data_IF_417480238583
#
_entry.id   IF_417480238583
#
_cell.length_a   1.000
_cell.length_b   1.000
_cell.length_c   1.000
_cell.angle_alpha   90.00
_cell.angle_beta   90.00
_cell.angle_gamma   90.00
#
_symmetry.space_group_name_H-M   'P 1'
#
loop_
_entity.id
_entity.type
_entity.pdbx_description
1 polymer ?
2 polymer ?
3 non-polymer ?
#
# COMPACT_ATOMS: atom_id res chain seq x y z
N UNK A 6 16.63 -24.85 -27.55
CA UNK A 6 16.56 -23.44 -27.20
C UNK A 6 16.25 -22.58 -28.42
N UNK A 7 15.16 -21.84 -28.36
CA UNK A 7 14.76 -20.98 -29.46
C UNK A 7 15.41 -19.61 -29.34
N UNK A 8 15.02 -18.71 -30.25
CA UNK A 8 15.45 -17.32 -30.24
C UNK A 8 14.23 -16.44 -30.40
N UNK A 9 14.34 -15.19 -29.93
CA UNK A 9 13.23 -14.26 -30.08
C UNK A 9 12.92 -14.01 -31.55
N UNK A 10 13.92 -14.18 -32.42
CA UNK A 10 13.71 -14.20 -33.85
C UNK A 10 13.97 -15.62 -34.36
N UNK A 11 12.98 -16.28 -34.98
CA UNK A 11 13.18 -17.68 -35.36
C UNK A 11 14.24 -17.88 -36.43
N UNK A 12 14.44 -16.91 -37.33
CA UNK A 12 15.44 -17.07 -38.37
C UNK A 12 16.84 -17.19 -37.79
N UNK A 13 17.07 -16.65 -36.59
CA UNK A 13 18.38 -16.72 -35.98
C UNK A 13 18.61 -18.01 -35.20
N UNK A 14 17.55 -18.78 -34.94
CA UNK A 14 17.64 -19.90 -34.00
C UNK A 14 18.73 -20.91 -34.38
N UNK A 15 18.88 -21.19 -35.67
CA UNK A 15 19.84 -22.20 -36.08
C UNK A 15 21.28 -21.67 -35.93
N UNK A 16 21.52 -20.41 -36.31
CA UNK A 16 22.81 -19.80 -36.04
C UNK A 16 23.10 -19.72 -34.55
N UNK A 17 22.05 -19.55 -33.74
CA UNK A 17 22.20 -19.54 -32.30
C UNK A 17 22.68 -20.88 -31.80
N UNK A 18 22.07 -21.96 -32.29
CA UNK A 18 22.53 -23.31 -31.96
C UNK A 18 23.97 -23.53 -32.41
N UNK A 19 24.32 -23.05 -33.60
CA UNK A 19 25.68 -23.22 -34.09
C UNK A 19 26.68 -22.44 -33.26
N UNK A 20 26.27 -21.31 -32.68
CA UNK A 20 27.18 -20.62 -31.75
C UNK A 20 27.22 -21.33 -30.41
N UNK A 21 26.07 -21.83 -29.94
CA UNK A 21 25.97 -22.40 -28.61
C UNK A 21 26.78 -23.69 -28.51
N UNK A 22 26.78 -24.50 -29.57
CA UNK A 22 27.54 -25.75 -29.53
C UNK A 22 29.04 -25.48 -29.47
N UNK A 23 29.49 -24.56 -30.33
CA UNK A 23 30.91 -24.19 -30.34
C UNK A 23 31.31 -23.59 -29.00
N UNK A 24 30.48 -22.71 -28.44
CA UNK A 24 30.83 -22.12 -27.16
C UNK A 24 30.81 -23.14 -26.04
N UNK A 25 29.94 -24.14 -26.13
CA UNK A 25 29.94 -25.19 -25.12
C UNK A 25 31.24 -25.98 -25.16
N UNK A 26 31.70 -26.34 -26.36
CA UNK A 26 33.00 -26.98 -26.46
C UNK A 26 34.11 -26.09 -25.90
N UNK A 27 34.18 -24.85 -26.40
CA UNK A 27 35.18 -23.90 -25.96
C UNK A 27 35.22 -23.78 -24.44
N UNK A 28 34.05 -23.63 -23.83
CA UNK A 28 33.95 -23.45 -22.38
C UNK A 28 34.37 -24.72 -21.64
N UNK A 29 33.76 -25.86 -21.99
CA UNK A 29 33.99 -27.08 -21.25
C UNK A 29 35.45 -27.50 -21.32
N UNK A 30 36.08 -27.40 -22.49
CA UNK A 30 37.45 -27.85 -22.68
C UNK A 30 38.50 -26.76 -22.48
N UNK A 31 38.43 -25.69 -23.27
CA UNK A 31 39.53 -24.72 -23.32
C UNK A 31 39.52 -23.75 -22.13
N UNK A 32 38.36 -23.20 -21.79
CA UNK A 32 38.28 -22.15 -20.77
C UNK A 32 38.20 -22.68 -19.35
N UNK A 33 37.77 -23.91 -19.16
CA UNK A 33 37.68 -24.50 -17.83
C UNK A 33 38.69 -25.62 -17.66
N UNK A 40 38.51 -16.88 -27.44
CA UNK A 40 37.46 -16.48 -28.37
C UNK A 40 37.66 -17.15 -29.73
N UNK A 41 37.55 -18.48 -29.76
CA UNK A 41 37.79 -19.23 -30.98
C UNK A 41 36.52 -19.42 -31.81
N UNK A 42 35.35 -19.24 -31.22
CA UNK A 42 34.08 -19.37 -31.92
C UNK A 42 33.59 -18.05 -32.51
N UNK A 43 34.48 -17.26 -33.10
CA UNK A 43 34.13 -15.92 -33.53
C UNK A 43 33.33 -15.89 -34.82
N UNK A 44 33.42 -16.93 -35.65
CA UNK A 44 32.69 -16.92 -36.91
C UNK A 44 31.19 -17.16 -36.67
N UNK A 45 30.86 -18.23 -35.94
CA UNK A 45 29.47 -18.46 -35.58
C UNK A 45 28.95 -17.33 -34.69
N UNK A 46 29.82 -16.74 -33.87
CA UNK A 46 29.42 -15.59 -33.06
C UNK A 46 29.07 -14.40 -33.94
N UNK A 47 29.86 -14.15 -34.98
CA UNK A 47 29.55 -13.07 -35.91
C UNK A 47 28.22 -13.32 -36.60
N UNK A 48 28.01 -14.54 -37.10
CA UNK A 48 26.75 -14.86 -37.76
C UNK A 48 25.57 -14.63 -36.83
N UNK A 49 25.66 -15.17 -35.61
CA UNK A 49 24.55 -15.07 -34.67
C UNK A 49 24.31 -13.62 -34.26
N UNK A 50 25.37 -12.87 -33.95
CA UNK A 50 25.20 -11.49 -33.53
C UNK A 50 24.70 -10.61 -34.65
N UNK A 51 25.08 -10.90 -35.90
CA UNK A 51 24.53 -10.17 -37.03
C UNK A 51 23.04 -10.42 -37.15
N UNK A 52 22.62 -11.69 -37.08
CA UNK A 52 21.20 -11.99 -37.16
C UNK A 52 20.43 -11.35 -36.01
N UNK A 53 20.99 -11.38 -34.80
CA UNK A 53 20.29 -10.82 -33.64
C UNK A 53 20.24 -9.30 -33.72
N UNK A 54 21.30 -8.67 -34.21
CA UNK A 54 21.28 -7.22 -34.38
C UNK A 54 20.24 -6.81 -35.42
N UNK A 55 20.16 -7.56 -36.52
CA UNK A 55 19.15 -7.26 -37.52
C UNK A 55 17.74 -7.43 -36.95
N UNK A 56 17.53 -8.48 -36.16
CA UNK A 56 16.20 -8.72 -35.59
C UNK A 56 15.85 -7.66 -34.57
N UNK A 57 16.81 -7.25 -33.74
CA UNK A 57 16.57 -6.16 -32.79
C UNK A 57 16.24 -4.88 -33.52
N UNK A 58 17.03 -4.53 -34.55
CA UNK A 58 16.73 -3.35 -35.36
C UNK A 58 15.29 -3.42 -35.86
N UNK A 59 14.94 -4.51 -36.55
CA UNK A 59 13.59 -4.71 -37.06
C UNK A 59 12.55 -4.46 -35.98
N UNK A 60 12.48 -5.37 -35.00
CA UNK A 60 11.40 -5.36 -34.02
C UNK A 60 11.34 -4.03 -33.26
N UNK A 61 12.49 -3.54 -32.76
CA UNK A 61 12.46 -2.41 -31.86
C UNK A 61 12.41 -1.05 -32.54
N UNK A 62 12.90 -0.94 -33.77
CA UNK A 62 13.03 0.34 -34.44
C UNK A 62 11.99 0.49 -35.55
N UNK A 63 11.86 -0.51 -36.41
CA UNK A 63 11.10 -0.31 -37.64
C UNK A 63 9.64 0.09 -37.42
N UNK A 64 8.90 -0.47 -36.46
CA UNK A 64 7.52 0.01 -36.26
C UNK A 64 7.41 1.53 -36.20
N UNK A 65 8.34 2.20 -35.52
CA UNK A 65 8.34 3.66 -35.48
C UNK A 65 8.51 4.26 -36.87
N UNK A 66 9.39 3.66 -37.70
CA UNK A 66 9.63 4.21 -39.03
C UNK A 66 8.45 3.98 -39.95
N UNK A 67 7.90 2.76 -39.94
CA UNK A 67 6.73 2.46 -40.76
C UNK A 67 5.52 3.29 -40.34
N UNK A 68 5.43 3.64 -39.05
CA UNK A 68 4.41 4.58 -38.62
C UNK A 68 4.72 5.99 -39.12
N UNK A 69 6.00 6.37 -39.11
CA UNK A 69 6.41 7.68 -39.59
C UNK A 69 6.53 7.74 -41.11
N UNK A 70 6.47 6.61 -41.80
CA UNK A 70 6.44 6.61 -43.26
C UNK A 70 5.06 6.91 -43.82
N UNK A 71 4.07 7.15 -42.97
CA UNK A 71 2.69 7.36 -43.42
C UNK A 71 2.58 8.74 -44.05
N UNK A 72 2.64 8.77 -45.39
CA UNK A 72 2.48 9.99 -46.15
C UNK A 72 2.05 9.61 -47.57
N UNK A 73 1.76 10.62 -48.36
CA UNK A 73 1.57 10.39 -49.79
C UNK A 73 2.93 10.00 -50.37
N UNK A 74 3.15 8.73 -50.75
CA UNK A 74 4.47 8.16 -51.06
C UNK A 74 5.28 9.00 -52.06
N UNK B 14 10.10 1.86 -3.68
CA UNK B 14 8.80 1.39 -3.21
C UNK B 14 8.91 0.11 -2.38
N UNK B 15 7.88 -0.73 -2.36
CA UNK B 15 7.86 -1.85 -1.42
C UNK B 15 8.87 -2.91 -1.83
N UNK B 16 9.74 -3.30 -0.88
CA UNK B 16 10.83 -4.22 -1.14
C UNK B 16 10.76 -5.39 -0.16
N UNK B 17 10.99 -6.59 -0.67
CA UNK B 17 10.99 -7.82 0.12
C UNK B 17 12.14 -8.68 -0.37
N UNK B 18 12.87 -9.30 0.57
CA UNK B 18 14.01 -10.13 0.18
C UNK B 18 13.91 -11.50 0.84
N UNK B 19 14.13 -12.55 0.05
CA UNK B 19 14.17 -13.91 0.54
C UNK B 19 15.46 -14.58 0.11
N UNK B 20 15.90 -15.56 0.89
CA UNK B 20 17.16 -16.25 0.63
C UNK B 20 16.97 -17.75 0.78
N UNK B 21 17.67 -18.50 -0.06
CA UNK B 21 17.65 -19.95 -0.01
C UNK B 21 19.01 -20.48 -0.43
N UNK B 22 19.27 -21.76 -0.12
CA UNK B 22 20.54 -22.40 -0.42
C UNK B 22 20.28 -23.77 -1.00
N UNK B 23 20.98 -24.11 -2.08
CA UNK B 23 20.88 -25.45 -2.66
C UNK B 23 22.26 -25.92 -3.09
N UNK B 24 22.55 -27.20 -2.84
CA UNK B 24 23.88 -27.77 -3.08
C UNK B 24 23.76 -28.80 -4.19
N UNK B 25 24.37 -28.52 -5.35
CA UNK B 25 24.42 -29.46 -6.46
C UNK B 25 25.59 -30.41 -6.27
N UNK B 26 25.37 -31.73 -6.30
CA UNK B 26 26.46 -32.69 -6.13
C UNK B 26 27.23 -32.95 -7.42
N UNK B 27 27.79 -31.88 -7.99
CA UNK B 27 28.50 -31.98 -9.25
C UNK B 27 29.59 -30.93 -9.29
N UNK B 28 30.45 -31.04 -10.31
CA UNK B 28 31.57 -30.12 -10.45
C UNK B 28 31.09 -28.74 -10.89
N UNK B 29 31.93 -27.73 -10.62
CA UNK B 29 31.58 -26.36 -10.99
C UNK B 29 31.43 -26.22 -12.49
N UNK B 30 32.26 -26.93 -13.25
CA UNK B 30 32.17 -26.88 -14.71
C UNK B 30 30.83 -27.39 -15.20
N UNK B 31 30.40 -28.53 -14.67
CA UNK B 31 29.13 -29.12 -15.10
C UNK B 31 27.95 -28.22 -14.74
N UNK B 32 27.94 -27.70 -13.50
CA UNK B 32 26.84 -26.85 -13.07
C UNK B 32 26.81 -25.55 -13.87
N UNK B 33 27.98 -24.98 -14.16
CA UNK B 33 28.03 -23.73 -14.91
C UNK B 33 27.57 -23.93 -16.35
N UNK B 34 28.08 -24.97 -17.02
CA UNK B 34 27.63 -25.29 -18.36
C UNK B 34 26.12 -25.55 -18.38
N UNK B 35 25.61 -26.21 -17.34
CA UNK B 35 24.18 -26.48 -17.28
C UNK B 35 23.38 -25.19 -17.13
N UNK B 36 23.85 -24.27 -16.30
CA UNK B 36 23.21 -22.96 -16.21
C UNK B 36 23.17 -22.30 -17.57
N UNK B 37 24.27 -22.38 -18.32
CA UNK B 37 24.28 -21.78 -19.65
C UNK B 37 23.50 -22.59 -20.68
N UNK B 38 23.08 -23.81 -20.35
CA UNK B 38 22.26 -24.63 -21.23
C UNK B 38 21.02 -25.14 -20.51
N UNK B 39 20.28 -24.23 -19.87
CA UNK B 39 19.20 -24.63 -18.99
C UNK B 39 17.91 -24.98 -19.75
N UNK B 40 17.71 -24.41 -20.93
CA UNK B 40 16.42 -24.58 -21.57
C UNK B 40 16.57 -25.22 -22.95
N UNK B 41 15.55 -25.98 -23.41
CA UNK B 41 14.32 -26.26 -22.66
C UNK B 41 14.46 -27.46 -21.74
N UNK B 42 13.64 -27.49 -20.70
CA UNK B 42 13.58 -28.61 -19.77
C UNK B 42 12.14 -28.74 -19.29
N UNK B 43 11.71 -29.94 -18.87
CA UNK B 43 10.31 -30.13 -18.49
C UNK B 43 9.89 -29.31 -17.28
N UNK B 44 10.84 -28.85 -16.46
CA UNK B 44 10.53 -28.08 -15.27
C UNK B 44 10.46 -26.58 -15.52
N UNK B 45 10.73 -26.14 -16.75
CA UNK B 45 10.64 -24.72 -17.13
C UNK B 45 9.95 -24.61 -18.48
N UNK B 46 8.63 -24.81 -18.52
CA UNK B 46 7.90 -24.68 -19.78
C UNK B 46 7.61 -23.25 -20.17
N UNK B 47 7.81 -22.29 -19.29
CA UNK B 47 7.45 -20.90 -19.56
C UNK B 47 8.49 -20.16 -20.39
N UNK B 48 9.74 -20.63 -20.41
CA UNK B 48 10.79 -19.94 -21.17
C UNK B 48 10.56 -20.18 -22.66
N UNK B 49 10.53 -19.10 -23.43
CA UNK B 49 10.26 -19.15 -24.86
C UNK B 49 11.48 -18.95 -25.72
N UNK B 50 12.50 -18.25 -25.24
CA UNK B 50 13.70 -17.99 -26.03
C UNK B 50 14.80 -17.48 -25.12
N UNK B 51 16.03 -17.79 -25.49
CA UNK B 51 17.23 -17.22 -24.87
C UNK B 51 18.14 -16.71 -25.98
N UNK B 52 18.82 -15.61 -25.71
CA UNK B 52 19.73 -15.01 -26.67
C UNK B 52 20.94 -14.45 -25.94
N UNK B 53 22.12 -14.60 -26.53
CA UNK B 53 23.35 -14.12 -25.95
C UNK B 53 23.65 -12.74 -26.52
N UNK B 54 23.48 -11.70 -25.70
CA UNK B 54 23.76 -10.35 -26.15
C UNK B 54 25.26 -10.05 -26.09
N UNK B 55 25.92 -10.44 -25.00
CA UNK B 55 27.36 -10.19 -24.92
C UNK B 55 28.03 -11.33 -24.17
N UNK B 56 29.32 -11.53 -24.47
CA UNK B 56 30.12 -12.55 -23.83
C UNK B 56 31.58 -12.30 -24.14
N UNK B 57 32.41 -12.13 -23.11
CA UNK B 57 33.81 -11.84 -23.30
C UNK B 57 34.60 -12.26 -22.07
N UNK B 58 35.92 -12.26 -22.21
CA UNK B 58 36.82 -12.53 -21.10
C UNK B 58 37.36 -11.19 -20.61
N UNK B 59 36.97 -10.82 -19.39
CA UNK B 59 37.31 -9.51 -18.84
C UNK B 59 38.81 -9.38 -18.58
N UNK B 60 39.21 -8.19 -18.12
CA UNK B 60 40.60 -7.92 -17.82
C UNK B 60 41.13 -8.74 -16.66
N UNK B 61 40.25 -9.18 -15.75
CA UNK B 61 40.67 -10.00 -14.62
C UNK B 61 40.65 -11.50 -14.93
N UNK B 62 40.36 -11.87 -16.17
CA UNK B 62 40.27 -13.28 -16.53
C UNK B 62 38.95 -13.94 -16.23
N UNK B 63 37.89 -13.15 -16.01
CA UNK B 63 36.57 -13.67 -15.71
C UNK B 63 35.66 -13.53 -16.92
N UNK B 64 34.86 -14.57 -17.17
CA UNK B 64 33.92 -14.56 -18.29
C UNK B 64 32.68 -13.75 -17.91
N UNK B 65 32.46 -12.65 -18.61
CA UNK B 65 31.28 -11.80 -18.43
C UNK B 65 30.30 -12.09 -19.56
N UNK B 66 29.05 -12.39 -19.21
CA UNK B 66 28.03 -12.73 -20.18
C UNK B 66 26.72 -12.04 -19.84
N UNK B 67 26.06 -11.53 -20.86
CA UNK B 67 24.73 -10.93 -20.74
C UNK B 67 23.81 -11.60 -21.75
N UNK B 68 22.79 -12.30 -21.25
CA UNK B 68 21.82 -13.01 -22.08
C UNK B 68 20.43 -12.41 -21.87
N UNK B 69 19.54 -12.72 -22.82
CA UNK B 69 18.21 -12.13 -22.89
C UNK B 69 17.19 -13.23 -23.04
N UNK B 70 16.32 -13.37 -22.04
CA UNK B 70 15.28 -14.39 -22.02
C UNK B 70 13.91 -13.76 -22.23
N UNK B 71 12.96 -14.59 -22.65
CA UNK B 71 11.56 -14.22 -22.78
C UNK B 71 10.72 -15.30 -22.14
N UNK B 72 9.70 -14.92 -21.39
CA UNK B 72 8.93 -15.89 -20.62
C UNK B 72 7.44 -15.59 -20.72
N UNK B 73 6.65 -16.64 -20.49
CA UNK B 73 5.19 -16.55 -20.49
C UNK B 73 4.66 -16.72 -19.09
N UNK B 74 3.38 -16.39 -18.91
CA UNK B 74 2.75 -16.53 -17.61
C UNK B 74 1.32 -16.06 -17.67
N UNK B 75 0.64 -16.20 -16.53
CA UNK B 75 -0.76 -15.80 -16.42
C UNK B 75 -0.94 -14.68 -15.41
N UNK B 88 1.18 -10.92 -21.20
CA UNK B 88 1.37 -12.21 -20.56
C UNK B 88 2.80 -12.71 -20.76
N UNK B 89 3.56 -12.02 -21.59
CA UNK B 89 4.96 -12.36 -21.84
C UNK B 89 5.85 -11.21 -21.37
N UNK B 90 7.04 -11.58 -20.92
CA UNK B 90 7.94 -10.66 -20.23
C UNK B 90 9.39 -10.92 -20.65
N UNK B 91 10.12 -9.84 -20.92
CA UNK B 91 11.54 -9.91 -21.21
C UNK B 91 12.34 -9.90 -19.91
N UNK B 92 13.47 -10.58 -19.92
CA UNK B 92 14.32 -10.73 -18.74
C UNK B 92 15.78 -10.61 -19.17
N UNK B 93 16.56 -9.86 -18.41
CA UNK B 93 18.01 -9.78 -18.60
C UNK B 93 18.68 -10.67 -17.58
N UNK B 94 19.75 -11.35 -18.00
CA UNK B 94 20.51 -12.26 -17.15
C UNK B 94 22.00 -11.93 -17.30
N UNK B 95 22.61 -11.45 -16.22
CA UNK B 95 24.02 -11.11 -16.18
C UNK B 95 24.74 -12.21 -15.39
N UNK B 96 25.90 -12.63 -15.89
CA UNK B 96 26.63 -13.70 -15.24
C UNK B 96 28.13 -13.46 -15.35
N UNK B 97 28.84 -13.78 -14.28
CA UNK B 97 30.29 -13.74 -14.22
C UNK B 97 30.78 -15.12 -13.80
N UNK B 98 31.77 -15.64 -14.50
CA UNK B 98 32.38 -16.92 -14.19
C UNK B 98 33.86 -16.68 -13.93
N UNK B 99 34.29 -16.87 -12.69
CA UNK B 99 35.71 -16.82 -12.35
C UNK B 99 36.24 -18.25 -12.40
N UNK B 100 37.05 -18.62 -13.41
CA UNK B 100 37.56 -19.99 -13.49
C UNK B 100 38.69 -20.23 -12.51
N UNK B 101 39.42 -19.16 -12.16
CA UNK B 101 40.51 -19.29 -11.21
C UNK B 101 40.00 -19.66 -9.83
N UNK B 102 38.96 -18.98 -9.35
CA UNK B 102 38.34 -19.29 -8.07
C UNK B 102 37.24 -20.35 -8.19
N UNK B 103 36.94 -20.80 -9.41
CA UNK B 103 35.85 -21.75 -9.65
C UNK B 103 34.54 -21.25 -9.05
N UNK B 104 34.27 -19.96 -9.25
CA UNK B 104 33.07 -19.32 -8.71
C UNK B 104 32.23 -18.77 -9.84
N UNK B 105 30.94 -18.57 -9.55
CA UNK B 105 30.04 -18.01 -10.56
C UNK B 105 28.97 -17.17 -9.86
N UNK B 106 28.65 -16.03 -10.46
CA UNK B 106 27.62 -15.15 -9.95
C UNK B 106 26.61 -14.87 -11.05
N UNK B 107 25.33 -15.01 -10.74
CA UNK B 107 24.26 -14.79 -11.70
C UNK B 107 23.25 -13.81 -11.11
N UNK B 108 22.68 -13.00 -11.99
CA UNK B 108 21.70 -11.99 -11.62
C UNK B 108 20.67 -11.91 -12.74
N UNK B 109 19.41 -11.79 -12.38
CA UNK B 109 18.34 -11.77 -13.37
C UNK B 109 17.28 -10.77 -12.94
N UNK B 110 16.70 -10.08 -13.92
CA UNK B 110 15.62 -9.15 -13.63
C UNK B 110 14.84 -8.85 -14.89
N UNK B 111 13.55 -8.59 -14.72
CA UNK B 111 12.70 -8.27 -15.86
C UNK B 111 12.98 -6.85 -16.34
N UNK B 112 12.85 -6.64 -17.65
CA UNK B 112 13.08 -5.33 -18.26
C UNK B 112 11.80 -4.53 -18.45
N UNK B 113 10.69 -5.21 -18.74
CA UNK B 113 9.39 -4.56 -18.85
C UNK B 113 8.55 -4.90 -17.62
N UNK B 114 7.41 -4.22 -17.51
CA UNK B 114 6.54 -4.28 -16.33
C UNK B 114 7.28 -3.87 -15.05
N UNK B 115 8.36 -3.09 -15.19
CA UNK B 115 9.15 -2.71 -14.02
C UNK B 115 8.35 -1.83 -13.07
N UNK B 116 7.42 -1.04 -13.61
CA UNK B 116 6.58 -0.22 -12.76
C UNK B 116 5.57 -1.01 -11.95
N UNK B 117 5.20 -2.20 -12.41
CA UNK B 117 4.28 -3.07 -11.68
C UNK B 117 5.04 -3.79 -10.59
N UNK B 118 5.94 -4.69 -10.98
CA UNK B 118 6.79 -5.40 -10.04
C UNK B 118 8.14 -5.66 -10.68
N UNK B 119 9.18 -5.65 -9.86
CA UNK B 119 10.54 -5.95 -10.28
C UNK B 119 11.06 -7.10 -9.43
N UNK B 120 11.40 -8.21 -10.08
CA UNK B 120 11.91 -9.40 -9.41
C UNK B 120 13.36 -9.55 -9.81
N UNK B 121 14.27 -9.41 -8.84
CA UNK B 121 15.69 -9.58 -9.07
C UNK B 121 16.17 -10.83 -8.35
N UNK B 122 16.98 -11.63 -9.03
CA UNK B 122 17.51 -12.87 -8.44
C UNK B 122 19.02 -12.87 -8.54
N UNK B 123 19.69 -13.07 -7.40
CA UNK B 123 21.15 -13.06 -7.32
C UNK B 123 21.60 -14.36 -6.68
N UNK B 124 22.41 -15.13 -7.41
CA UNK B 124 22.86 -16.45 -6.97
C UNK B 124 24.37 -16.55 -7.10
N UNK B 125 24.99 -17.18 -6.10
CA UNK B 125 26.42 -17.41 -6.09
C UNK B 125 26.71 -18.90 -5.98
N UNK B 126 27.48 -19.42 -6.93
CA UNK B 126 27.92 -20.81 -6.96
C UNK B 126 29.40 -20.85 -6.61
N UNK B 127 29.76 -21.75 -5.69
CA UNK B 127 31.15 -21.95 -5.28
C UNK B 127 31.42 -23.44 -5.16
N UNK B 128 32.69 -23.81 -5.32
CA UNK B 128 33.08 -25.21 -5.24
C UNK B 128 33.76 -25.53 -3.91
N UNK B 130 34.96 -28.36 -2.20
CA UNK B 130 35.82 -29.54 -2.29
C UNK B 130 35.72 -30.38 -1.02
N UNK B 131 35.44 -29.72 0.11
CA UNK B 131 35.24 -30.44 1.36
C UNK B 131 34.08 -31.44 1.22
N UNK B 132 32.94 -30.98 0.74
CA UNK B 132 31.86 -31.85 0.33
C UNK B 132 31.94 -32.19 -1.16
N UNK B 133 32.92 -31.63 -1.88
CA UNK B 133 33.10 -31.86 -3.31
C UNK B 133 31.83 -31.52 -4.10
N UNK B 134 31.16 -30.44 -3.70
CA UNK B 134 29.89 -30.07 -4.30
C UNK B 134 29.88 -28.58 -4.60
N UNK B 135 28.93 -28.17 -5.44
CA UNK B 135 28.76 -26.78 -5.84
C UNK B 135 27.61 -26.17 -5.05
N UNK B 136 27.92 -25.25 -4.15
CA UNK B 136 26.93 -24.56 -3.33
C UNK B 136 26.40 -23.37 -4.10
N UNK B 137 25.07 -23.21 -4.12
CA UNK B 137 24.41 -22.10 -4.78
C UNK B 137 23.54 -21.40 -3.76
N UNK B 138 23.95 -20.21 -3.36
CA UNK B 138 23.19 -19.35 -2.46
C UNK B 138 22.40 -18.35 -3.30
N UNK B 139 21.07 -18.43 -3.25
CA UNK B 139 20.20 -17.57 -4.02
C UNK B 139 19.49 -16.59 -3.09
N UNK B 140 19.24 -15.39 -3.62
CA UNK B 140 18.52 -14.35 -2.89
C UNK B 140 17.70 -13.57 -3.90
N UNK B 141 16.39 -13.49 -3.68
CA UNK B 141 15.48 -12.81 -4.58
C UNK B 141 14.89 -11.60 -3.89
N UNK B 142 14.91 -10.47 -4.57
CA UNK B 142 14.35 -9.21 -4.11
C UNK B 142 13.14 -8.87 -4.99
N UNK B 143 11.97 -8.85 -4.39
CA UNK B 143 10.73 -8.46 -5.04
C UNK B 143 10.36 -7.05 -4.60
N UNK B 144 10.31 -6.12 -5.56
CA UNK B 144 9.98 -4.73 -5.27
C UNK B 144 8.79 -4.31 -6.14
N UNK B 145 7.67 -4.03 -5.50
CA UNK B 145 6.48 -3.54 -6.17
C UNK B 145 6.40 -2.03 -6.03
N UNK B 146 6.09 -1.35 -7.14
CA UNK B 146 6.04 0.09 -7.18
C UNK B 146 4.64 0.66 -7.08
N UNK B 147 3.63 -0.21 -7.18
CA UNK B 147 2.24 0.21 -7.11
C UNK B 147 1.84 0.72 -5.73
N UNK B 148 2.71 0.55 -4.72
CA UNK B 148 2.39 1.03 -3.38
C UNK B 148 2.16 2.54 -3.37
N UNK B 149 2.86 3.29 -4.23
CA UNK B 149 2.65 4.73 -4.33
C UNK B 149 1.53 5.08 -5.30
N UNK B 150 1.35 4.27 -6.34
CA UNK B 150 0.24 4.48 -7.27
C UNK B 150 -1.11 4.32 -6.64
N UNK B 151 -1.23 3.41 -5.65
CA UNK B 151 -2.47 3.31 -4.89
C UNK B 151 -2.63 4.51 -3.97
N UNK B 152 -1.53 4.97 -3.36
CA UNK B 152 -1.60 6.08 -2.43
C UNK B 152 -2.02 7.37 -3.12
N UNK B 153 -1.58 7.56 -4.36
CA UNK B 153 -1.93 8.78 -5.10
C UNK B 153 -3.43 8.84 -5.38
N UNK B 154 -4.01 7.73 -5.82
CA UNK B 154 -5.45 7.70 -6.10
C UNK B 154 -6.25 7.82 -4.81
N UNK B 155 -5.82 7.14 -3.74
CA UNK B 155 -6.50 7.30 -2.45
C UNK B 155 -6.36 8.74 -1.95
N UNK B 156 -5.26 9.41 -2.30
CA UNK B 156 -5.06 10.79 -1.88
C UNK B 156 -6.04 11.73 -2.59
N UNK B 157 -6.17 11.58 -3.90
CA UNK B 157 -7.17 12.36 -4.63
C UNK B 157 -8.58 12.08 -4.11
N UNK B 158 -8.87 10.81 -3.83
CA UNK B 158 -10.18 10.44 -3.31
C UNK B 158 -10.44 11.10 -1.95
N UNK B 159 -9.43 11.08 -1.07
CA UNK B 159 -9.60 11.67 0.25
C UNK B 159 -9.72 13.19 0.18
N UNK B 160 -9.02 13.82 -0.77
CA UNK B 160 -9.18 15.26 -0.95
C UNK B 160 -10.60 15.61 -1.37
N UNK B 161 -11.15 14.85 -2.35
CA UNK B 161 -12.51 15.09 -2.80
C UNK B 161 -13.51 14.89 -1.67
N UNK B 162 -13.39 13.76 -0.95
CA UNK B 162 -14.31 13.48 0.15
C UNK B 162 -14.19 14.53 1.24
N UNK B 163 -12.98 15.00 1.52
CA UNK B 163 -12.77 16.01 2.55
C UNK B 163 -13.45 17.33 2.17
N UNK B 164 -13.27 17.76 0.91
CA UNK B 164 -13.95 18.97 0.47
C UNK B 164 -15.47 18.83 0.60
N UNK B 165 -16.01 17.72 0.12
CA UNK B 165 -17.46 17.52 0.19
C UNK B 165 -17.96 17.53 1.64
N UNK B 166 -17.28 16.80 2.52
CA UNK B 166 -17.74 16.68 3.90
C UNK B 166 -17.61 18.01 4.64
N UNK B 167 -16.53 18.75 4.39
CA UNK B 167 -16.38 20.05 5.05
C UNK B 167 -17.46 21.01 4.58
N UNK B 168 -17.77 21.00 3.28
CA UNK B 168 -18.84 21.86 2.79
C UNK B 168 -20.18 21.48 3.42
N UNK B 169 -20.48 20.18 3.49
CA UNK B 169 -21.74 19.75 4.07
C UNK B 169 -21.83 20.14 5.55
N UNK B 170 -20.74 19.96 6.30
CA UNK B 170 -20.77 20.29 7.73
C UNK B 170 -20.93 21.79 7.94
N UNK B 171 -20.20 22.61 7.18
CA UNK B 171 -20.32 24.06 7.33
C UNK B 171 -21.71 24.54 6.94
N UNK B 172 -22.30 23.94 5.90
CA UNK B 172 -23.65 24.32 5.51
C UNK B 172 -24.67 23.92 6.57
N UNK B 173 -24.48 22.76 7.19
CA UNK B 173 -25.36 22.37 8.29
C UNK B 173 -25.23 23.31 9.48
N UNK B 174 -24.01 23.74 9.78
CA UNK B 174 -23.81 24.69 10.87
C UNK B 174 -24.47 26.03 10.58
N UNK B 175 -24.35 26.51 9.34
CA UNK B 175 -25.04 27.74 8.97
C UNK B 175 -26.55 27.56 9.07
N UNK B 176 -27.07 26.42 8.61
CA UNK B 176 -28.50 26.14 8.70
C UNK B 176 -28.97 26.16 10.14
N UNK B 177 -28.16 25.65 11.07
CA UNK B 177 -28.61 25.59 12.45
C UNK B 177 -28.40 26.92 13.16
N UNK B 178 -27.45 27.75 12.69
CA UNK B 178 -27.41 29.14 13.15
C UNK B 178 -28.68 29.86 12.71
N UNK B 179 -29.18 29.51 11.52
CA UNK B 179 -30.37 30.17 10.99
C UNK B 179 -31.58 29.99 11.91
N UNK B 180 -31.70 28.83 12.55
CA UNK B 180 -32.80 28.60 13.48
C UNK B 180 -32.67 29.48 14.72
N UNK C 5 -35.39 16.35 16.98
CA UNK C 5 -34.44 16.62 18.05
C UNK C 5 -33.23 15.69 17.95
N UNK C 6 -32.16 16.06 18.65
CA UNK C 6 -30.98 15.20 18.71
C UNK C 6 -31.26 13.99 19.60
N UNK C 7 -31.07 12.80 19.05
CA UNK C 7 -31.33 11.59 19.80
C UNK C 7 -30.13 11.19 20.65
N UNK C 8 -30.24 10.03 21.28
CA UNK C 8 -29.16 9.42 22.05
C UNK C 8 -28.97 8.00 21.56
N UNK C 9 -27.78 7.45 21.82
CA UNK C 9 -27.53 6.06 21.47
C UNK C 9 -28.50 5.14 22.20
N UNK C 10 -28.95 5.54 23.40
CA UNK C 10 -30.04 4.87 24.09
C UNK C 10 -31.28 5.73 23.99
N UNK C 11 -32.37 5.24 23.41
CA UNK C 11 -33.57 6.08 23.27
C UNK C 11 -34.17 6.51 24.60
N UNK C 12 -34.08 5.66 25.63
CA UNK C 12 -34.73 5.97 26.90
C UNK C 12 -34.15 7.21 27.57
N UNK C 13 -32.94 7.63 27.18
CA UNK C 13 -32.34 8.83 27.73
C UNK C 13 -32.62 10.06 26.89
N UNK C 14 -33.11 9.88 25.66
CA UNK C 14 -33.23 10.99 24.70
C UNK C 14 -33.91 12.20 25.32
N UNK C 15 -35.12 12.01 25.85
CA UNK C 15 -35.82 13.11 26.51
C UNK C 15 -34.94 13.78 27.56
N UNK C 16 -34.43 13.00 28.52
CA UNK C 16 -33.51 13.57 29.51
C UNK C 16 -32.38 14.34 28.84
N UNK C 17 -31.79 13.76 27.77
CA UNK C 17 -30.77 14.46 27.01
C UNK C 17 -31.22 15.86 26.63
N UNK C 18 -32.39 15.97 25.98
CA UNK C 18 -32.92 17.26 25.60
C UNK C 18 -33.08 18.15 26.84
N UNK C 19 -33.62 17.59 27.93
CA UNK C 19 -33.79 18.36 29.16
C UNK C 19 -32.47 18.95 29.64
N UNK C 20 -31.35 18.27 29.38
CA UNK C 20 -30.06 18.87 29.69
C UNK C 20 -29.70 19.94 28.66
N UNK C 21 -29.82 19.60 27.37
CA UNK C 21 -29.27 20.45 26.32
C UNK C 21 -29.77 21.89 26.44
N UNK C 22 -31.09 22.07 26.42
CA UNK C 22 -31.70 23.37 26.68
C UNK C 22 -30.94 24.13 27.76
N UNK C 23 -30.92 23.56 28.96
CA UNK C 23 -30.28 24.22 30.08
C UNK C 23 -28.84 24.63 29.74
N UNK C 24 -28.03 23.68 29.25
CA UNK C 24 -26.65 23.99 28.90
C UNK C 24 -26.58 25.18 27.97
N UNK C 25 -27.41 25.18 26.92
CA UNK C 25 -27.43 26.31 26.01
C UNK C 25 -27.66 27.62 26.78
N UNK C 26 -28.70 27.65 27.62
CA UNK C 26 -28.98 28.86 28.40
C UNK C 26 -27.81 29.19 29.30
N UNK C 27 -27.14 28.16 29.84
CA UNK C 27 -25.97 28.39 30.67
C UNK C 27 -24.76 28.79 29.83
N UNK C 28 -24.67 28.30 28.59
CA UNK C 28 -23.47 28.54 27.80
C UNK C 28 -23.44 29.96 27.24
N UNK C 29 -24.60 30.53 26.94
CA UNK C 29 -24.66 31.87 26.38
C UNK C 29 -24.43 32.95 27.43
N UNK C 30 -25.37 33.07 28.37
CA UNK C 30 -25.34 34.18 29.32
C UNK C 30 -24.32 33.96 30.43
N UNK C 31 -24.45 32.85 31.17
CA UNK C 31 -23.63 32.66 32.36
C UNK C 31 -22.16 32.44 32.01
N UNK C 32 -21.88 31.59 31.03
CA UNK C 32 -20.51 31.26 30.68
C UNK C 32 -19.95 32.21 29.63
N UNK C 40 -22.63 23.63 35.93
CA UNK C 40 -22.66 24.25 37.25
C UNK C 40 -24.09 24.61 37.63
N UNK C 41 -24.75 25.41 36.79
CA UNK C 41 -26.14 25.77 37.05
C UNK C 41 -27.07 24.58 36.90
N UNK C 42 -26.71 23.62 36.05
CA UNK C 42 -27.52 22.43 35.82
C UNK C 42 -26.77 21.21 36.33
N UNK C 43 -27.19 20.70 37.48
CA UNK C 43 -26.72 19.43 38.00
C UNK C 43 -27.83 18.40 38.11
N UNK C 44 -29.10 18.81 38.18
CA UNK C 44 -30.20 17.86 38.21
C UNK C 44 -30.39 17.20 36.85
N UNK C 45 -30.54 18.00 35.80
CA UNK C 45 -30.69 17.45 34.46
C UNK C 45 -29.42 16.72 34.02
N UNK C 46 -28.25 17.26 34.35
CA UNK C 46 -27.00 16.58 34.05
C UNK C 46 -26.92 15.25 34.78
N UNK C 47 -27.31 15.22 36.06
CA UNK C 47 -27.30 13.95 36.79
C UNK C 47 -28.23 12.94 36.16
N UNK C 48 -29.47 13.34 35.85
CA UNK C 48 -30.42 12.41 35.26
C UNK C 48 -29.89 11.86 33.93
N UNK C 49 -29.41 12.75 33.07
CA UNK C 49 -28.93 12.33 31.76
C UNK C 49 -27.72 11.42 31.88
N UNK C 50 -26.73 11.81 32.69
CA UNK C 50 -25.52 11.00 32.78
C UNK C 50 -25.78 9.68 33.51
N UNK C 51 -26.77 9.64 34.40
CA UNK C 51 -27.14 8.38 35.03
C UNK C 51 -27.79 7.44 34.02
N UNK C 52 -28.72 7.95 33.21
CA UNK C 52 -29.31 7.12 32.16
C UNK C 52 -28.25 6.66 31.19
N UNK C 53 -27.31 7.54 30.84
CA UNK C 53 -26.26 7.18 29.88
C UNK C 53 -25.31 6.15 30.48
N UNK C 54 -24.99 6.28 31.77
CA UNK C 54 -24.14 5.28 32.42
C UNK C 54 -24.84 3.93 32.47
N UNK C 55 -26.13 3.91 32.80
CA UNK C 55 -26.88 2.65 32.79
C UNK C 55 -26.87 2.02 31.41
N UNK C 56 -27.09 2.83 30.37
CA UNK C 56 -27.13 2.30 29.01
C UNK C 56 -25.76 1.81 28.56
N UNK C 57 -24.70 2.53 28.91
CA UNK C 57 -23.35 2.09 28.59
C UNK C 57 -23.04 0.77 29.27
N UNK C 58 -23.30 0.69 30.58
CA UNK C 58 -23.09 -0.57 31.31
C UNK C 58 -23.83 -1.70 30.64
N UNK C 59 -25.11 -1.51 30.36
CA UNK C 59 -25.90 -2.51 29.66
C UNK C 59 -25.23 -2.94 28.37
N UNK C 60 -25.22 -2.05 27.37
CA UNK C 60 -24.80 -2.40 26.02
C UNK C 60 -23.36 -2.91 25.96
N UNK C 61 -22.51 -2.49 26.90
CA UNK C 61 -21.11 -2.85 26.80
C UNK C 61 -20.68 -4.04 27.64
N UNK C 62 -21.36 -4.29 28.77
CA UNK C 62 -20.97 -5.31 29.71
C UNK C 62 -21.96 -6.47 29.72
N UNK C 63 -23.25 -6.18 29.72
CA UNK C 63 -24.25 -7.22 29.90
C UNK C 63 -24.20 -8.32 28.83
N UNK C 64 -23.87 -8.05 27.55
CA UNK C 64 -23.69 -9.18 26.62
C UNK C 64 -22.66 -10.19 27.10
N UNK C 65 -21.50 -9.73 27.59
CA UNK C 65 -20.48 -10.66 28.07
C UNK C 65 -20.94 -11.42 29.30
N UNK C 66 -21.66 -10.75 30.21
CA UNK C 66 -22.15 -11.45 31.39
C UNK C 66 -23.19 -12.50 31.03
N UNK C 67 -24.10 -12.18 30.10
CA UNK C 67 -25.10 -13.15 29.67
C UNK C 67 -24.46 -14.31 28.91
N UNK C 68 -23.38 -14.04 28.16
CA UNK C 68 -22.66 -15.12 27.51
C UNK C 68 -21.92 -15.98 28.54
N UNK C 69 -21.49 -15.38 29.65
CA UNK C 69 -20.83 -16.11 30.71
C UNK C 69 -21.81 -16.72 31.70
N UNK C 70 -23.06 -16.26 31.71
CA UNK C 70 -24.08 -16.75 32.62
C UNK C 70 -24.78 -18.01 32.13
N UNK C 71 -24.34 -18.58 31.03
CA UNK C 71 -25.03 -19.76 30.49
C UNK C 71 -24.58 -20.99 31.26
N UNK C 72 -25.27 -21.27 32.37
CA UNK C 72 -25.00 -22.44 33.19
C UNK C 72 -26.29 -23.22 33.39
N UNK C 73 -26.27 -24.19 34.30
CA UNK C 73 -27.42 -25.06 34.53
C UNK C 73 -28.59 -24.32 35.16
N UNK C 74 -28.38 -23.42 36.15
CA UNK C 74 -29.52 -22.70 36.73
C UNK C 74 -30.15 -21.69 35.78
N UNK D 14 1.56 2.91 8.39
CA UNK D 14 0.25 3.39 7.99
C UNK D 14 0.31 4.67 7.17
N UNK D 15 -0.24 4.65 5.96
CA UNK D 15 -0.26 5.83 5.10
C UNK D 15 -1.02 6.97 5.77
N UNK D 16 -0.41 8.16 5.77
CA UNK D 16 -1.02 9.35 6.36
C UNK D 16 -1.16 10.41 5.29
N UNK D 17 -2.36 10.98 5.20
CA UNK D 17 -2.67 12.05 4.25
C UNK D 17 -3.27 13.22 5.00
N UNK D 18 -2.79 14.42 4.71
CA UNK D 18 -3.25 15.63 5.38
C UNK D 18 -3.95 16.56 4.39
N UNK D 19 -5.08 17.12 4.81
CA UNK D 19 -5.84 18.05 3.98
C UNK D 19 -6.25 19.23 4.85
N UNK D 20 -6.33 20.41 4.22
CA UNK D 20 -6.65 21.64 4.93
C UNK D 20 -7.70 22.44 4.17
N UNK D 21 -8.49 23.21 4.92
CA UNK D 21 -9.52 24.06 4.34
C UNK D 21 -9.85 25.16 5.34
N UNK D 22 -10.51 26.20 4.85
CA UNK D 22 -10.86 27.36 5.65
C UNK D 22 -12.26 27.84 5.29
N UNK D 23 -13.09 28.10 6.30
CA UNK D 23 -14.40 28.67 6.08
C UNK D 23 -14.66 29.77 7.10
N UNK D 24 -15.27 30.85 6.66
CA UNK D 24 -15.49 32.03 7.50
C UNK D 24 -16.99 32.22 7.67
N UNK D 25 -17.47 32.05 8.92
CA UNK D 25 -18.87 32.26 9.26
C UNK D 25 -19.11 33.73 9.60
N UNK D 26 -20.16 34.35 9.06
CA UNK D 26 -20.42 35.77 9.33
C UNK D 26 -21.27 36.00 10.58
N UNK D 27 -20.79 35.47 11.71
CA UNK D 27 -21.49 35.64 12.98
C UNK D 27 -20.46 35.69 14.10
N UNK D 28 -20.94 35.97 15.31
CA UNK D 28 -20.07 36.03 16.47
C UNK D 28 -19.60 34.62 16.85
N UNK D 29 -18.53 34.58 17.65
CA UNK D 29 -17.96 33.30 18.07
C UNK D 29 -18.94 32.51 18.93
N UNK D 30 -19.72 33.21 19.76
CA UNK D 30 -20.68 32.52 20.62
C UNK D 30 -21.76 31.83 19.81
N UNK D 31 -22.26 32.50 18.76
CA UNK D 31 -23.29 31.90 17.92
C UNK D 31 -22.79 30.64 17.22
N UNK D 32 -21.60 30.73 16.60
CA UNK D 32 -21.06 29.59 15.88
C UNK D 32 -20.74 28.45 16.84
N UNK D 33 -20.27 28.77 18.06
CA UNK D 33 -19.95 27.73 19.02
C UNK D 33 -21.20 27.01 19.51
N UNK D 34 -22.24 27.78 19.85
CA UNK D 34 -23.52 27.19 20.22
C UNK D 34 -24.07 26.32 19.08
N UNK D 35 -23.89 26.78 17.84
CA UNK D 35 -24.32 25.99 16.69
C UNK D 35 -23.57 24.67 16.62
N UNK D 36 -22.24 24.72 16.79
CA UNK D 36 -21.46 23.50 16.84
C UNK D 36 -21.98 22.54 17.90
N UNK D 37 -22.35 23.08 19.06
CA UNK D 37 -22.90 22.21 20.10
C UNK D 37 -24.34 21.79 19.82
N UNK D 38 -25.02 22.40 18.84
CA UNK D 38 -26.38 22.00 18.50
C UNK D 38 -26.50 21.66 17.01
N UNK D 39 -25.57 20.86 16.48
CA UNK D 39 -25.49 20.66 15.04
C UNK D 39 -26.53 19.68 14.50
N UNK D 40 -27.11 18.83 15.34
CA UNK D 40 -27.97 17.79 14.78
C UNK D 40 -29.37 17.83 15.38
N UNK D 41 -30.39 17.46 14.60
CA UNK D 41 -30.26 17.09 13.18
C UNK D 41 -30.39 18.28 12.24
N UNK D 42 -29.88 18.13 11.02
CA UNK D 42 -29.99 19.15 9.99
C UNK D 42 -29.98 18.46 8.64
N UNK D 43 -30.57 19.08 7.60
CA UNK D 43 -30.68 18.39 6.31
C UNK D 43 -29.35 18.06 5.66
N UNK D 44 -28.27 18.75 6.03
CA UNK D 44 -26.96 18.50 5.44
C UNK D 44 -26.18 17.41 6.16
N UNK D 45 -26.75 16.81 7.21
CA UNK D 45 -26.12 15.70 7.92
C UNK D 45 -27.18 14.66 8.28
N UNK D 46 -27.69 13.94 7.28
CA UNK D 46 -28.66 12.87 7.58
C UNK D 46 -28.03 11.59 8.09
N UNK D 47 -26.69 11.49 8.02
CA UNK D 47 -26.00 10.26 8.40
C UNK D 47 -25.83 10.10 9.89
N UNK D 48 -25.93 11.19 10.66
CA UNK D 48 -25.72 11.14 12.09
C UNK D 48 -26.96 10.60 12.78
N UNK D 49 -26.79 9.54 13.56
CA UNK D 49 -27.90 8.86 14.22
C UNK D 49 -28.12 9.31 15.66
N UNK D 50 -27.05 9.65 16.38
CA UNK D 50 -27.18 10.03 17.77
C UNK D 50 -25.98 10.87 18.17
N UNK D 51 -26.11 11.53 19.32
CA UNK D 51 -25.01 12.29 19.92
C UNK D 51 -25.23 12.33 21.42
N UNK D 52 -24.14 12.21 22.18
CA UNK D 52 -24.21 12.10 23.62
C UNK D 52 -23.04 12.87 24.25
N UNK D 53 -23.31 13.54 25.35
CA UNK D 53 -22.28 14.29 26.07
C UNK D 53 -21.73 13.42 27.18
N UNK D 54 -20.47 13.00 27.02
CA UNK D 54 -19.83 12.15 28.02
C UNK D 54 -19.31 12.98 29.18
N UNK D 55 -18.59 14.07 28.89
CA UNK D 55 -18.07 14.91 29.95
C UNK D 55 -18.14 16.37 29.54
N UNK D 56 -18.23 17.26 30.53
CA UNK D 56 -18.26 18.69 30.30
C UNK D 56 -18.00 19.45 31.58
N UNK D 57 -16.97 20.31 31.58
CA UNK D 57 -16.62 21.07 32.77
C UNK D 57 -15.90 22.34 32.37
N UNK D 58 -15.61 23.19 33.36
CA UNK D 58 -14.87 24.42 33.15
C UNK D 58 -13.46 24.24 33.72
N UNK D 59 -12.46 24.33 32.85
CA UNK D 59 -11.09 24.01 33.22
C UNK D 59 -10.50 25.11 34.09
N UNK D 60 -9.26 24.88 34.55
CA UNK D 60 -8.57 25.86 35.39
C UNK D 60 -8.25 27.14 34.63
N UNK D 61 -8.19 27.09 33.30
CA UNK D 61 -8.01 28.28 32.48
C UNK D 61 -9.32 29.01 32.23
N UNK D 62 -10.41 28.59 32.88
CA UNK D 62 -11.72 29.14 32.59
C UNK D 62 -12.34 28.65 31.31
N UNK D 63 -11.80 27.60 30.70
CA UNK D 63 -12.26 27.10 29.42
C UNK D 63 -13.16 25.89 29.59
N UNK D 64 -14.19 25.80 28.75
CA UNK D 64 -15.11 24.69 28.77
C UNK D 64 -14.51 23.52 28.00
N UNK D 65 -14.21 22.43 28.71
CA UNK D 65 -13.73 21.19 28.12
C UNK D 65 -14.90 20.22 28.01
N UNK D 66 -15.09 19.65 26.83
CA UNK D 66 -16.23 18.79 26.57
C UNK D 66 -15.79 17.59 25.73
N UNK D 67 -16.33 16.42 26.08
CA UNK D 67 -16.13 15.19 25.33
C UNK D 67 -17.50 14.59 25.02
N UNK D 68 -17.82 14.48 23.74
CA UNK D 68 -19.10 13.99 23.28
C UNK D 68 -18.91 12.77 22.38
N UNK D 69 -19.96 11.96 22.30
CA UNK D 69 -19.95 10.69 21.59
C UNK D 69 -21.05 10.68 20.53
N UNK D 70 -20.65 10.60 19.27
CA UNK D 70 -21.56 10.55 18.14
C UNK D 70 -21.60 9.14 17.56
N UNK D 71 -22.69 8.85 16.84
CA UNK D 71 -22.80 7.65 16.03
C UNK D 71 -23.23 8.06 14.64
N UNK D 72 -22.58 7.50 13.62
CA UNK D 72 -22.88 7.83 12.24
C UNK D 72 -23.02 6.55 11.44
N UNK D 73 -23.56 6.69 10.24
CA UNK D 73 -23.69 5.56 9.33
C UNK D 73 -23.90 6.09 7.91
N UNK D 74 -23.12 5.59 6.97
CA UNK D 74 -23.25 6.00 5.59
C UNK D 74 -22.95 4.85 4.66
N UNK D 75 -23.34 5.01 3.39
CA UNK D 75 -23.15 3.99 2.38
C UNK D 75 -21.67 3.74 2.12
N UNK D 76 -21.15 2.61 2.58
CA UNK D 76 -19.76 2.23 2.33
C UNK D 76 -19.74 1.05 1.36
N UNK D 77 -19.59 1.27 0.05
CA UNK D 77 -19.72 0.17 -0.90
C UNK D 77 -18.42 -0.59 -1.13
N UNK D 78 -18.17 -1.60 -0.32
CA UNK D 78 -16.98 -2.46 -0.44
C UNK D 78 -17.21 -3.71 0.40
N UNK D 79 -16.20 -4.56 0.45
CA UNK D 79 -16.26 -5.79 1.25
C UNK D 79 -14.88 -6.15 1.80
N UNK D 87 -20.42 -4.00 8.26
CA UNK D 87 -21.11 -3.04 9.11
C UNK D 87 -21.26 -1.70 8.38
N UNK D 88 -22.19 -0.88 8.87
CA UNK D 88 -22.44 0.44 8.28
C UNK D 88 -22.28 1.58 9.27
N UNK D 89 -22.33 1.31 10.57
CA UNK D 89 -22.27 2.34 11.59
C UNK D 89 -20.85 2.49 12.15
N UNK D 90 -20.62 3.64 12.79
CA UNK D 90 -19.30 4.01 13.29
C UNK D 90 -19.47 4.95 14.48
N UNK D 91 -18.67 4.73 15.51
CA UNK D 91 -18.65 5.60 16.68
C UNK D 91 -17.60 6.69 16.49
N UNK D 92 -17.92 7.89 16.97
CA UNK D 92 -17.07 9.06 16.80
C UNK D 92 -16.92 9.73 18.16
N UNK D 93 -15.69 10.11 18.51
CA UNK D 93 -15.43 10.91 19.69
C UNK D 93 -15.13 12.32 19.25
N UNK D 94 -15.64 13.30 20.01
CA UNK D 94 -15.49 14.72 19.71
C UNK D 94 -15.04 15.44 20.98
N UNK D 95 -13.83 15.98 20.96
CA UNK D 95 -13.24 16.69 22.09
C UNK D 95 -13.15 18.17 21.73
N UNK D 96 -13.69 19.03 22.59
CA UNK D 96 -13.75 20.45 22.29
C UNK D 96 -13.34 21.27 23.51
N UNK D 97 -12.63 22.36 23.23
CA UNK D 97 -12.24 23.35 24.23
C UNK D 97 -12.78 24.71 23.79
N UNK D 98 -13.36 25.45 24.73
CA UNK D 98 -13.92 26.77 24.46
C UNK D 98 -13.30 27.76 25.45
N UNK D 99 -12.45 28.66 24.94
CA UNK D 99 -11.91 29.73 25.76
C UNK D 99 -12.79 30.95 25.59
N UNK D 100 -13.58 31.34 26.61
CA UNK D 100 -14.46 32.51 26.46
C UNK D 100 -13.70 33.82 26.63
N UNK D 101 -12.59 33.78 27.37
CA UNK D 101 -11.76 34.97 27.52
C UNK D 101 -11.10 35.35 26.20
N UNK D 102 -10.50 34.38 25.52
CA UNK D 102 -9.88 34.62 24.23
C UNK D 102 -10.86 34.50 23.06
N UNK D 103 -12.11 34.11 23.34
CA UNK D 103 -13.13 33.91 22.30
C UNK D 103 -12.64 32.94 21.24
N UNK D 104 -11.99 31.86 21.69
CA UNK D 104 -11.43 30.88 20.78
C UNK D 104 -12.06 29.51 21.04
N UNK D 105 -11.99 28.64 20.04
CA UNK D 105 -12.52 27.29 20.20
C UNK D 105 -11.67 26.31 19.41
N UNK D 106 -11.52 25.11 19.95
CA UNK D 106 -10.79 24.03 19.29
C UNK D 106 -11.64 22.77 19.34
N UNK D 107 -11.74 22.07 18.22
CA UNK D 107 -12.51 20.83 18.15
C UNK D 107 -11.66 19.77 17.47
N UNK D 108 -11.85 18.52 17.91
CA UNK D 108 -11.10 17.39 17.37
C UNK D 108 -12.01 16.17 17.37
N UNK D 109 -12.19 15.57 16.20
CA UNK D 109 -13.10 14.44 16.06
C UNK D 109 -12.37 13.27 15.43
N UNK D 110 -12.69 12.06 15.88
CA UNK D 110 -12.07 10.87 15.29
C UNK D 110 -12.93 9.65 15.60
N UNK D 111 -12.85 8.66 14.70
CA UNK D 111 -13.59 7.43 14.91
C UNK D 111 -12.94 6.58 15.99
N UNK D 112 -13.78 5.90 16.76
CA UNK D 112 -13.28 5.01 17.81
C UNK D 112 -13.14 3.57 17.33
N UNK D 113 -14.00 3.13 16.41
CA UNK D 113 -13.93 1.81 15.82
C UNK D 113 -13.53 1.92 14.35
N UNK D 114 -13.17 0.77 13.78
CA UNK D 114 -12.63 0.66 12.43
C UNK D 114 -11.32 1.43 12.28
N UNK D 115 -10.62 1.68 13.38
CA UNK D 115 -9.36 2.42 13.31
C UNK D 115 -8.30 1.65 12.54
N UNK D 116 -8.31 0.31 12.65
CA UNK D 116 -7.38 -0.49 11.87
C UNK D 116 -7.63 -0.43 10.37
N UNK D 117 -8.84 -0.08 9.97
CA UNK D 117 -9.17 0.05 8.55
C UNK D 117 -8.80 1.45 8.08
N UNK D 118 -9.44 2.48 8.66
CA UNK D 118 -9.07 3.85 8.39
C UNK D 118 -9.37 4.70 9.61
N UNK D 119 -8.53 5.69 9.86
CA UNK D 119 -8.67 6.61 10.99
C UNK D 119 -8.72 8.03 10.42
N UNK D 120 -9.87 8.68 10.56
CA UNK D 120 -10.09 10.02 10.03
C UNK D 120 -10.17 10.97 11.22
N UNK D 121 -9.17 11.83 11.34
CA UNK D 121 -9.10 12.82 12.42
C UNK D 121 -9.34 14.20 11.83
N UNK D 122 -10.27 14.95 12.41
CA UNK D 122 -10.54 16.31 11.96
C UNK D 122 -10.29 17.28 13.12
N UNK D 123 -9.33 18.16 12.93
CA UNK D 123 -9.01 19.22 13.89
C UNK D 123 -9.45 20.55 13.30
N UNK D 124 -10.25 21.30 14.06
CA UNK D 124 -10.76 22.59 13.60
C UNK D 124 -10.53 23.64 14.67
N UNK D 125 -10.03 24.80 14.26
CA UNK D 125 -9.82 25.93 15.16
C UNK D 125 -10.69 27.09 14.72
N UNK D 126 -11.46 27.62 15.68
CA UNK D 126 -12.35 28.76 15.46
C UNK D 126 -11.80 29.96 16.22
N UNK D 127 -11.62 31.07 15.50
CA UNK D 127 -11.16 32.31 16.10
C UNK D 127 -11.90 33.48 15.49
N UNK D 128 -12.26 34.45 16.32
CA UNK D 128 -13.02 35.61 15.87
C UNK D 128 -12.07 36.71 15.43
N UNK D 129 -12.21 37.15 14.18
CA UNK D 129 -11.49 38.30 13.66
C UNK D 129 -12.40 39.52 13.81
N UNK D 130 -12.00 40.44 14.70
CA UNK D 130 -12.75 41.67 14.92
C UNK D 130 -12.53 42.68 13.81
N UNK D 131 -11.48 42.52 13.01
CA UNK D 131 -11.29 43.40 11.86
C UNK D 131 -12.44 43.27 10.88
N UNK D 132 -12.91 42.05 10.64
CA UNK D 132 -14.10 41.81 9.84
C UNK D 132 -15.31 41.44 10.69
N UNK D 133 -15.13 41.30 12.01
CA UNK D 133 -16.19 40.91 12.93
C UNK D 133 -16.85 39.60 12.51
N UNK D 134 -16.01 38.62 12.15
CA UNK D 134 -16.50 37.33 11.66
C UNK D 134 -15.63 36.22 12.20
N UNK D 135 -16.19 35.01 12.28
CA UNK D 135 -15.52 33.88 12.92
C UNK D 135 -14.88 33.00 11.85
N UNK D 136 -13.55 32.97 11.83
CA UNK D 136 -12.80 32.13 10.91
C UNK D 136 -12.64 30.75 11.51
N UNK D 137 -12.70 29.72 10.67
CA UNK D 137 -12.57 28.34 11.09
C UNK D 137 -11.64 27.62 10.13
N UNK D 138 -10.51 27.14 10.66
CA UNK D 138 -9.52 26.40 9.87
C UNK D 138 -9.63 24.92 10.23
N UNK D 139 -9.85 24.08 9.23
CA UNK D 139 -10.01 22.65 9.42
C UNK D 139 -8.87 21.90 8.75
N UNK D 140 -8.40 20.85 9.41
CA UNK D 140 -7.36 19.97 8.89
C UNK D 140 -7.72 18.53 9.22
N UNK D 141 -7.74 17.67 8.21
CA UNK D 141 -8.12 16.27 8.38
C UNK D 141 -6.94 15.39 8.01
N UNK D 142 -6.77 14.33 8.81
CA UNK D 142 -5.69 13.37 8.70
C UNK D 142 -6.30 11.99 8.47
N UNK D 143 -6.04 11.41 7.30
CA UNK D 143 -6.46 10.07 6.96
C UNK D 143 -5.28 9.12 7.18
N UNK D 144 -5.41 8.19 8.12
CA UNK D 144 -4.38 7.21 8.40
C UNK D 144 -4.99 5.82 8.26
N UNK D 145 -4.67 5.13 7.15
CA UNK D 145 -5.30 3.86 6.83
C UNK D 145 -4.65 2.70 7.57
N UNK D 146 -3.58 2.14 6.99
CA UNK D 146 -2.93 0.96 7.51
C UNK D 146 -3.09 -0.27 6.63
N UNK D 147 -3.96 -0.22 5.63
CA UNK D 147 -4.13 -1.35 4.73
C UNK D 147 -2.87 -1.63 3.92
N UNK D 148 -1.95 -0.66 3.83
CA UNK D 148 -0.69 -0.91 3.16
C UNK D 148 0.08 -2.03 3.84
N UNK D 149 0.06 -2.06 5.17
CA UNK D 149 0.76 -3.12 5.90
C UNK D 149 0.12 -4.48 5.66
N UNK D 150 -1.20 -4.53 5.63
CA UNK D 150 -1.87 -5.80 5.35
C UNK D 150 -1.60 -6.30 3.94
N UNK D 151 -1.65 -5.41 2.95
CA UNK D 151 -1.31 -5.79 1.58
C UNK D 151 0.13 -6.26 1.51
N UNK D 152 1.03 -5.59 2.25
CA UNK D 152 2.44 -5.99 2.23
C UNK D 152 2.63 -7.37 2.85
N UNK D 153 1.92 -7.67 3.94
CA UNK D 153 2.04 -8.98 4.56
C UNK D 153 1.47 -10.07 3.66
N UNK D 154 0.34 -9.80 3.01
CA UNK D 154 -0.26 -10.77 2.09
C UNK D 154 0.70 -11.06 0.94
N UNK D 155 1.17 -10.02 0.26
CA UNK D 155 2.12 -10.23 -0.84
C UNK D 155 3.44 -10.77 -0.32
N UNK D 156 3.75 -10.63 0.97
CA UNK D 156 4.99 -11.18 1.51
C UNK D 156 4.90 -12.69 1.63
N UNK D 157 3.81 -13.18 2.24
CA UNK D 157 3.56 -14.62 2.23
C UNK D 157 3.52 -15.17 0.81
N UNK D 158 2.84 -14.44 -0.09
CA UNK D 158 2.72 -14.89 -1.48
C UNK D 158 4.08 -14.94 -2.17
N UNK D 159 4.93 -13.93 -1.93
CA UNK D 159 6.24 -13.88 -2.57
C UNK D 159 7.16 -14.95 -2.00
N UNK D 160 7.07 -15.23 -0.70
CA UNK D 160 7.85 -16.34 -0.14
C UNK D 160 7.45 -17.66 -0.78
N UNK D 161 6.14 -17.89 -0.93
CA UNK D 161 5.67 -19.12 -1.56
C UNK D 161 6.17 -19.23 -3.00
N UNK D 162 5.98 -18.17 -3.79
CA UNK D 162 6.40 -18.18 -5.18
C UNK D 162 7.91 -18.36 -5.29
N UNK D 163 8.67 -17.74 -4.39
CA UNK D 163 10.13 -17.84 -4.43
C UNK D 163 10.58 -19.27 -4.14
N UNK D 164 9.99 -19.91 -3.12
CA UNK D 164 10.34 -21.30 -2.83
C UNK D 164 10.00 -22.20 -4.01
N UNK D 165 8.80 -22.04 -4.58
CA UNK D 165 8.41 -22.89 -5.71
C UNK D 165 9.33 -22.69 -6.91
N UNK D 166 9.65 -21.43 -7.23
CA UNK D 166 10.52 -21.16 -8.37
C UNK D 166 11.92 -21.70 -8.13
N UNK D 167 12.45 -21.56 -6.92
CA UNK D 167 13.78 -22.10 -6.62
C UNK D 167 13.79 -23.61 -6.79
N UNK D 168 12.76 -24.28 -6.25
CA UNK D 168 12.71 -25.74 -6.37
C UNK D 168 12.63 -26.18 -7.83
N UNK D 169 11.74 -25.55 -8.61
CA UNK D 169 11.57 -25.97 -10.00
C UNK D 169 12.81 -25.66 -10.84
N UNK D 170 13.45 -24.52 -10.59
CA UNK D 170 14.65 -24.18 -11.35
C UNK D 170 15.81 -25.10 -11.00
N UNK D 171 15.97 -25.42 -9.72
CA UNK D 171 17.02 -26.37 -9.33
C UNK D 171 16.74 -27.75 -9.91
N UNK D 172 15.47 -28.14 -9.98
CA UNK D 172 15.14 -29.42 -10.60
C UNK D 172 15.45 -29.42 -12.08
N UNK D 173 15.15 -28.33 -12.79
CA UNK D 173 15.51 -28.26 -14.20
C UNK D 173 17.01 -28.27 -14.42
N UNK D 174 17.75 -27.61 -13.53
CA UNK D 174 19.21 -27.61 -13.64
C UNK D 174 19.78 -29.00 -13.38
N UNK D 175 19.24 -29.73 -12.41
CA UNK D 175 19.66 -31.11 -12.20
C UNK D 175 19.31 -31.97 -13.41
N UNK D 176 18.15 -31.70 -14.02
CA UNK D 176 17.75 -32.42 -15.24
C UNK D 176 18.75 -32.21 -16.35
N UNK D 177 19.20 -30.97 -16.56
CA UNK D 177 20.14 -30.73 -17.66
C UNK D 177 21.56 -31.17 -17.30
N UNK D 178 21.91 -31.21 -16.01
CA UNK D 178 23.18 -31.80 -15.60
C UNK D 178 23.17 -33.29 -15.89
N UNK D 179 22.04 -33.95 -15.63
CA UNK D 179 21.93 -35.39 -15.87
C UNK D 179 22.16 -35.73 -17.34
N UNK D 180 21.54 -34.97 -18.24
CA UNK D 180 21.75 -35.19 -19.67
C UNK D 180 23.15 -34.76 -20.09
#
# INVERSE_FOLDING_TARGET
MGNIMSASFAPECTDLKTKYDSCFNEWYSEKFLKGKSVENECSKQWYAYTTCVNAALVKQGIKPALDEAREEAPFENGGKLKEVDK
MGSSHHHHHHSQDPMVLLHKSTHIFPTDFASVSRAFFNRYPNPYSPHVLSIDTISRNVDQEGNLRTTRLLKKSGKLPTWVKPFLRGITETWIIEVSVVNPANSTMKTYTRNLDHTGIMKVEEYTTYQFDSATSSTIADSRVKFSSGFNMGIKSKVEDWSRTKFDENVKKSRMGMAFVIQKLEEARNPQF
MGNIMSASFAPECTDLKTKYDSCFNEWYSEKFLKGKSVENECSKQWYAYTTCVNAALVKQGIKPALDEAREEAPFENGGKLKEVDK
MGSSHHHHHHSQDPMVLLHKSTHIFPTDFASVSRAFFNRYPNPYSPHVLSIDTISRNVDQEGNLRTTRLLKKSGKLPTWVKPFLRGITETWIIEVSVVNPANSTMKTYTRNLDHTGIMKVEEYTTYQFDSATSSTIADSRVKFSSGFNMGIKSKVEDWSRTKFDENVKKSRMGMAFVIQKLEEARNPQF
#
